data_IF_035241989878
#
_entry.id   IF_035241989878
#
_cell.length_a   1.000
_cell.length_b   1.000
_cell.length_c   1.000
_cell.angle_alpha   90.00
_cell.angle_beta   90.00
_cell.angle_gamma   90.00
#
_symmetry.space_group_name_H-M   'P 1'
#
loop_
_entity.id
_entity.type
_entity.pdbx_description
1 polymer ?
#
# COMPACT_ATOMS: atom_id res chain seq x y z
N UNK A 1 -18.77 -6.08 -13.99
CA UNK A 1 -17.63 -4.66 -13.60
C UNK A 1 -17.07 -5.67 -12.19
N UNK A 2 -15.54 -5.83 -13.21
CA UNK A 2 -14.59 -7.10 -12.25
C UNK A 2 -14.23 -5.92 -11.23
N UNK A 3 -14.16 -6.66 -9.97
CA UNK A 3 -13.48 -5.86 -8.82
C UNK A 3 -11.99 -5.51 -9.39
N UNK A 4 -11.42 -6.35 -10.05
CA UNK A 4 -9.92 -5.73 -10.44
C UNK A 4 -10.13 -4.11 -10.94
N UNK A 5 -10.66 -3.86 -11.52
CA UNK A 5 -10.73 -2.17 -11.95
C UNK A 5 -11.05 -1.33 -10.87
N UNK A 6 -11.37 -1.56 -10.02
CA UNK A 6 -11.41 -0.72 -8.40
C UNK A 6 -10.39 -0.54 -8.04
N UNK A 7 -9.40 -1.15 -7.51
CA UNK A 7 -8.18 -1.33 -6.84
C UNK A 7 -7.72 -0.05 -7.38
N UNK A 8 -7.73 1.25 -6.63
CA UNK A 8 -6.87 2.01 -6.45
C UNK A 8 -5.58 2.07 -5.95
N UNK A 9 -4.32 1.87 -6.34
CA UNK A 9 -3.13 1.39 -6.14
C UNK A 9 -2.24 2.51 -5.97
N UNK A 10 -1.32 2.79 -5.00
CA UNK A 10 0.02 3.65 -4.63
C UNK A 10 1.12 2.83 -4.73
N UNK A 11 1.47 3.33 -6.36
CA UNK A 11 3.30 3.17 -6.61
C UNK A 11 3.98 4.27 -5.64
N UNK A 12 4.94 3.21 -4.94
CA UNK A 12 6.04 4.61 -3.71
C UNK A 12 7.23 4.71 -4.65
N UNK A 13 7.50 5.56 -4.71
CA UNK A 13 8.75 6.58 -5.59
C UNK A 13 9.30 6.99 -4.61
N UNK A 14 10.71 6.00 -3.91
CA UNK A 14 11.29 6.80 -3.04
C UNK A 14 12.75 7.16 -3.76
N UNK A 15 13.46 8.36 -3.54
CA UNK A 15 14.30 9.23 -3.97
C UNK A 15 15.31 9.16 -3.13
N UNK A 16 16.82 8.99 -2.85
CA UNK A 16 17.60 9.72 -1.88
C UNK A 16 18.15 10.61 -2.85
N UNK A 17 18.13 11.95 -1.52
CA UNK A 17 18.56 13.07 -2.26
C UNK A 17 20.26 13.37 -1.97
N UNK A 18 21.13 14.40 -2.57
CA UNK A 18 22.09 14.78 -2.47
C UNK A 18 22.36 15.68 -1.21
N UNK A 19 22.81 15.96 -0.07
CA UNK A 19 22.81 16.69 0.93
C UNK A 19 24.16 17.50 1.05
N UNK A 20 24.68 18.44 1.43
CA UNK A 20 25.96 19.17 1.68
C UNK A 20 26.68 18.54 2.81
N UNK A 21 25.58 18.21 4.01
CA UNK A 21 25.47 18.28 5.41
C UNK A 21 25.65 16.43 5.72
N UNK A 22 26.01 15.93 5.19
CA UNK A 22 26.13 14.28 5.44
C UNK A 22 25.26 13.71 5.85
N UNK A 23 23.71 14.38 6.30
CA UNK A 23 22.41 14.01 6.10
C UNK A 23 22.08 13.37 4.67
N UNK A 24 21.33 11.98 4.23
CA UNK A 24 21.20 11.62 3.03
C UNK A 24 19.63 11.99 3.10
N UNK A 25 18.66 12.90 2.86
CA UNK A 25 17.42 13.09 3.00
C UNK A 25 16.78 11.46 2.00
N UNK A 26 15.78 11.19 2.60
CA UNK A 26 15.15 10.48 1.77
C UNK A 26 13.53 10.79 1.66
N UNK A 27 13.02 11.13 0.02
CA UNK A 27 11.89 11.73 -0.24
C UNK A 27 11.15 10.11 -0.74
N UNK A 28 10.33 10.18 0.51
CA UNK A 28 9.08 9.48 -0.30
C UNK A 28 7.68 9.82 -0.72
N UNK A 29 7.40 9.70 -1.94
CA UNK A 29 6.79 10.13 -2.90
C UNK A 29 5.14 8.68 -3.21
N UNK A 30 4.62 9.45 -2.33
CA UNK A 30 2.67 8.34 -2.81
C UNK A 30 2.17 9.07 -3.33
N UNK A 31 1.20 8.51 -4.99
CA UNK A 31 1.10 8.92 -5.85
C UNK A 31 -0.24 8.39 -6.00
N UNK A 32 -1.13 8.88 -5.74
CA UNK A 32 -2.86 8.03 -5.95
C UNK A 32 -3.30 7.69 -6.72
N UNK A 33 -4.00 7.18 -7.53
CA UNK A 33 -4.80 6.53 -8.38
C UNK A 33 -4.07 6.35 -9.62
N UNK A 34 -3.10 4.82 -9.33
CA UNK A 34 -2.39 4.40 -10.89
C UNK A 34 -3.83 3.07 -10.38
N UNK A 35 -3.78 2.61 -11.67
CA UNK A 35 -4.69 1.44 -12.01
C UNK A 35 -3.84 0.54 -12.19
N UNK A 36 -4.75 -0.19 -11.19
CA UNK A 36 -3.84 -1.89 -11.42
C UNK A 36 -4.02 -2.38 -12.35
N UNK A 37 -2.71 -3.12 -13.06
CA UNK A 37 -2.58 -3.41 -14.62
C UNK A 37 -2.78 -2.43 -15.24
N UNK A 38 -1.88 -1.77 -16.00
CA UNK A 38 -1.88 -0.25 -16.71
C UNK A 38 -1.61 -1.12 -18.10
N UNK A 39 -2.57 -0.85 -18.74
CA UNK A 39 -2.99 -1.76 -19.90
C UNK A 39 -1.72 -2.04 -20.49
N UNK A 40 -0.59 -1.78 -20.48
CA UNK A 40 0.68 -1.92 -21.09
C UNK A 40 1.87 -2.56 -19.98
N UNK A 41 1.53 -3.30 -18.85
CA UNK A 41 2.09 -3.29 -17.80
C UNK A 41 2.86 -2.39 -17.36
N UNK A 42 3.42 -2.84 -15.82
CA UNK A 42 3.99 -1.57 -14.97
C UNK A 42 5.57 -1.45 -15.52
N UNK A 43 6.10 -3.09 -15.85
CA UNK A 43 7.50 -2.70 -16.51
C UNK A 43 7.87 -1.99 -17.90
N UNK A 44 6.59 -1.66 -18.35
CA UNK A 44 6.98 -0.72 -20.01
C UNK A 44 6.52 0.70 -19.65
N UNK A 45 5.62 1.01 -18.47
CA UNK A 45 5.33 2.27 -18.16
C UNK A 45 6.25 3.17 -16.98
N UNK A 46 7.22 2.59 -16.06
CA UNK A 46 7.26 2.71 -14.53
C UNK A 46 8.52 4.01 -14.76
N UNK A 47 9.40 4.08 -15.83
CA UNK A 47 10.65 4.83 -15.78
C UNK A 47 9.70 6.38 -16.45
N UNK A 48 8.79 6.14 -17.37
CA UNK A 48 7.95 7.43 -17.48
C UNK A 48 7.24 8.17 -16.81
N UNK A 49 6.61 6.98 -16.09
CA UNK A 49 5.26 7.32 -14.62
C UNK A 49 6.77 8.49 -13.39
N UNK A 50 7.77 7.99 -13.58
CA UNK A 50 8.65 8.28 -12.78
C UNK A 50 9.00 9.53 -13.17
N UNK A 51 9.69 9.83 -13.97
CA UNK A 51 10.00 11.02 -14.84
C UNK A 51 8.87 12.02 -14.82
N UNK A 52 7.51 11.66 -15.03
CA UNK A 52 6.30 12.44 -15.04
C UNK A 52 6.29 13.05 -13.39
N UNK A 53 6.25 12.49 -12.64
CA UNK A 53 6.36 12.45 -11.20
C UNK A 53 7.70 13.34 -10.87
N UNK A 54 8.67 13.29 -11.02
CA UNK A 54 9.90 14.02 -10.76
C UNK A 54 9.75 15.82 -11.55
N UNK A 55 9.17 15.76 -12.81
CA UNK A 55 8.95 16.96 -13.39
C UNK A 55 7.68 17.52 -12.98
N UNK A 56 6.59 16.92 -12.22
CA UNK A 56 5.53 17.68 -11.73
C UNK A 56 6.53 18.08 -10.64
N UNK A 57 7.26 17.62 -9.53
CA UNK A 57 8.09 18.30 -8.67
C UNK A 57 8.84 19.11 -8.56
N UNK A 58 9.54 19.35 -9.82
CA UNK A 58 9.85 20.33 -9.97
C UNK A 58 9.70 21.81 -10.43
N UNK A 59 7.92 21.66 -10.63
CA UNK A 59 7.50 22.87 -11.09
C UNK A 59 7.45 23.64 -9.12
N UNK A 60 7.75 23.31 -8.19
CA UNK A 60 7.74 23.60 -7.04
C UNK A 60 8.91 23.41 -6.44
N UNK A 61 10.08 22.23 -6.49
CA UNK A 61 11.45 22.18 -6.43
C UNK A 61 12.17 22.17 -7.69
N UNK A 62 12.41 23.41 -8.61
CA UNK A 62 13.33 23.42 -9.50
C UNK A 62 14.51 22.95 -9.51
N UNK A 63 15.19 22.59 -8.24
CA UNK A 63 16.77 21.81 -8.30
C UNK A 63 16.61 20.55 -8.38
N UNK A 64 15.46 20.09 -7.86
CA UNK A 64 15.09 18.56 -7.82
C UNK A 64 15.83 17.53 -7.97
N UNK A 65 15.66 17.41 -10.27
CA UNK A 65 16.28 17.20 -10.73
C UNK A 65 18.15 16.88 -10.29
N UNK A 66 18.64 17.63 -10.24
CA UNK A 66 19.82 17.59 -9.87
C UNK A 66 20.11 17.21 -8.46
N UNK A 67 19.71 17.26 -7.31
CA UNK A 67 19.89 16.97 -6.34
C UNK A 67 19.36 15.70 -5.92
N UNK A 68 18.67 14.66 -7.02
CA UNK A 68 18.88 12.77 -6.53
C UNK A 68 19.66 12.19 -7.43
N UNK A 69 20.29 11.46 -6.15
CA UNK A 69 20.82 10.45 -6.40
C UNK A 69 20.59 9.20 -6.70
N UNK A 70 19.43 8.63 -6.36
CA UNK A 70 19.28 7.66 -6.63
C UNK A 70 17.80 6.74 -6.62
N UNK A 71 16.86 6.80 -7.52
CA UNK A 71 15.40 6.42 -7.28
C UNK A 71 15.16 5.30 -7.60
N UNK A 72 14.08 4.81 -6.56
CA UNK A 72 13.66 3.28 -6.53
C UNK A 72 12.65 3.70 -6.97
N UNK A 73 11.27 2.65 -7.59
CA UNK A 73 9.65 2.31 -7.43
C UNK A 73 9.66 1.45 -6.95
N UNK A 74 8.48 1.41 -6.18
CA UNK A 74 6.92 0.14 -6.12
C UNK A 74 6.58 0.24 -6.35
N UNK A 75 6.33 -0.66 -7.30
CA UNK A 75 4.76 -0.72 -8.29
C UNK A 75 3.75 -1.66 -7.40
N UNK A 76 2.72 -1.59 -7.67
CA UNK A 76 1.50 -2.40 -7.32
C UNK A 76 2.29 -3.95 -7.41
N UNK A 77 2.27 -4.59 -8.69
CA UNK A 77 2.86 -5.71 -9.02
C UNK A 77 4.02 -6.11 -8.52
N UNK A 78 4.99 -5.33 -8.05
CA UNK A 78 5.91 -5.69 -7.17
C UNK A 78 5.72 -6.17 -6.14
N UNK A 79 4.60 -5.59 -5.22
CA UNK A 79 3.93 -5.71 -4.32
C UNK A 79 3.40 -7.11 -4.06
N UNK A 80 2.36 -7.22 -5.42
CA UNK A 80 1.85 -8.41 -4.95
C UNK A 80 3.17 -9.62 -5.59
N UNK A 81 3.83 -9.41 -6.22
CA UNK A 81 4.52 -10.65 -6.89
C UNK A 81 6.16 -10.76 -5.35
N UNK A 82 6.37 -9.42 -4.51
CA UNK A 82 7.13 -9.91 -3.62
C UNK A 82 6.65 -10.17 -1.93
N UNK A 83 5.26 -9.63 -1.70
CA UNK A 83 4.89 -9.41 -0.60
C UNK A 83 3.58 -10.71 -0.64
N UNK A 84 3.12 -11.08 -2.24
CA UNK A 84 1.98 -12.19 -2.05
C UNK A 84 0.60 -11.28 -1.66
N UNK A 85 0.74 -9.92 -1.46
CA UNK A 85 -0.75 -9.59 -1.51
C UNK A 85 -1.73 -9.07 -2.51
N UNK A 86 -2.80 -9.80 -2.48
CA UNK A 86 -3.77 -9.46 -3.86
C UNK A 86 -3.85 -7.92 -4.12
N UNK A 87 -3.56 -8.03 -5.51
CA UNK A 87 -3.51 -6.89 -6.43
C UNK A 87 -2.44 -5.86 -5.57
N UNK A 88 -1.71 -6.16 -4.83
CA UNK A 88 -0.48 -5.36 -4.28
C UNK A 88 -0.77 -4.13 -3.43
N UNK A 89 -1.90 -4.46 -3.19
CA UNK A 89 -2.48 -3.11 -2.50
C UNK A 89 -2.42 -3.28 -0.45
N UNK A 90 -1.18 -2.65 -0.20
CA UNK A 90 -0.71 -2.55 1.07
C UNK A 90 -1.70 -2.20 2.47
N UNK A 91 -3.05 -1.92 2.28
CA UNK A 91 -4.48 -2.17 3.51
C UNK A 91 -4.95 -3.26 2.99
N UNK A 92 -4.47 -4.30 1.99
CA UNK A 92 -4.79 -5.50 1.90
C UNK A 92 -6.59 -5.53 1.12
N UNK A 93 -6.92 -4.23 0.41
CA UNK A 93 -8.47 -4.44 -0.42
C UNK A 93 -8.32 -2.80 0.17
N UNK A 94 -9.08 -2.33 -0.94
CA UNK A 94 -9.40 -0.80 -1.04
C UNK A 94 -10.46 -0.48 0.01
N UNK A 95 -9.99 1.12 0.70
CA UNK A 95 -10.51 1.55 1.49
C UNK A 95 -12.15 2.37 0.89
N UNK A 96 -13.13 1.35 0.84
CA UNK A 96 -14.27 2.16 0.65
C UNK A 96 -15.01 1.63 1.38
N UNK A 97 -16.38 2.19 1.47
CA UNK A 97 -17.47 2.25 2.85
C UNK A 97 -18.13 0.40 3.18
N UNK A 98 -17.86 -0.63 2.28
CA UNK A 98 -18.15 -1.82 2.49
C UNK A 98 -16.79 -2.12 2.88
N UNK A 99 -15.52 -1.81 3.04
CA UNK A 99 -14.36 -2.03 3.68
C UNK A 99 -13.92 -1.33 5.27
N UNK A 100 -15.28 -0.49 5.60
CA UNK A 100 -14.87 -0.03 6.80
C UNK A 100 -15.20 -0.17 8.08
N UNK A 101 -14.71 0.25 8.78
CA UNK A 101 -15.20 -0.73 10.62
C UNK A 101 -14.91 -2.32 10.38
N UNK A 102 -16.69 -2.24 11.08
CA UNK A 102 -17.35 -3.73 10.78
C UNK A 102 -17.40 -4.73 9.66
N UNK A 103 -17.38 -3.62 8.67
CA UNK A 103 -17.39 -4.48 7.11
C UNK A 103 -16.64 -5.00 6.38
N UNK A 104 -15.24 -5.12 7.36
CA UNK A 104 -13.64 -5.70 7.23
C UNK A 104 -13.94 -7.07 8.14
N UNK A 105 -13.59 -7.94 7.06
CA UNK A 105 -13.16 -7.58 6.23
C UNK A 105 -14.43 -8.00 5.11
N UNK A 106 -14.97 -8.78 5.74
CA UNK A 106 -16.45 -9.28 5.52
C UNK A 106 -17.40 -9.21 6.57
N UNK A 107 -18.77 -8.70 5.84
CA UNK A 107 -19.95 -8.74 7.28
C UNK A 107 -20.03 -9.86 7.95
N UNK A 108 -19.64 -9.48 9.44
CA UNK A 108 -19.85 -10.93 10.01
C UNK A 108 -18.45 -11.61 10.50
N UNK A 109 -17.50 -11.03 9.79
CA UNK A 109 -16.17 -11.55 10.49
C UNK A 109 -14.90 -10.60 10.79
N UNK A 110 -15.87 -9.83 11.02
CA UNK A 110 -15.32 -8.86 11.72
C UNK A 110 -14.40 -8.98 12.84
N UNK A 111 -15.49 -9.74 14.00
CA UNK A 111 -14.52 -9.99 15.22
C UNK A 111 -13.12 -11.28 15.61
N UNK A 112 -12.45 -11.16 14.21
CA UNK A 112 -11.47 -11.98 14.09
C UNK A 112 -11.73 -13.34 14.15
N UNK A 113 -12.26 -14.21 14.48
CA UNK A 113 -13.00 -15.55 14.23
C UNK A 113 -13.46 -15.90 12.73
N UNK A 114 -12.92 -17.00 12.03
CA UNK A 114 -13.32 -17.26 10.90
C UNK A 114 -14.39 -18.43 11.22
N UNK A 115 -15.16 -18.83 10.26
CA UNK A 115 -16.15 -20.10 10.09
C UNK A 115 -15.72 -21.91 10.67
N UNK A 116 -13.86 -21.61 10.51
CA UNK A 116 -12.96 -23.06 10.62
C UNK A 116 -12.53 -22.53 12.64
N UNK A 117 -13.27 -23.67 12.95
CA UNK A 117 -12.28 -23.82 14.36
C UNK A 117 -11.29 -23.92 14.79
N UNK A 118 -10.46 -22.51 15.64
CA UNK A 118 -9.14 -22.61 15.72
C UNK A 118 -8.62 -21.25 15.11
N UNK A 119 -9.06 -21.21 13.63
CA UNK A 119 -8.60 -20.34 12.81
C UNK A 119 -9.04 -18.64 13.00
N UNK A 120 -8.34 -17.80 13.30
CA UNK A 120 -8.36 -16.24 13.76
C UNK A 120 -7.82 -15.60 12.00
N UNK A 121 -8.13 -14.78 12.34
CA UNK A 121 -7.60 -13.86 10.94
C UNK A 121 -7.07 -12.26 12.12
N UNK A 122 -5.61 -11.87 11.49
CA UNK A 122 -5.39 -10.67 11.82
C UNK A 122 -4.69 -9.70 10.98
N UNK A 123 -4.07 -8.55 11.48
CA UNK A 123 -3.63 -7.91 10.26
C UNK A 123 -4.46 -6.64 9.94
N UNK A 124 -3.75 -6.37 8.56
CA UNK A 124 -4.06 -4.81 7.86
C UNK A 124 -5.89 -5.17 7.36
N UNK A 125 -6.29 -6.32 6.57
CA UNK A 125 -6.97 -7.05 6.45
C UNK A 125 -7.97 -7.00 7.15
N UNK A 126 -8.23 -7.16 8.41
CA UNK A 126 -9.29 -6.99 9.32
C UNK A 126 -9.57 -5.95 10.12
N UNK A 127 -10.61 -5.63 10.78
CA UNK A 127 -10.96 -4.97 11.73
C UNK A 127 -9.97 -4.36 12.49
N UNK A 128 -9.80 -2.86 12.78
CA UNK A 128 -10.12 -1.42 12.38
C UNK A 128 -9.65 -1.45 10.61
N UNK A 129 -8.99 -2.21 10.49
CA UNK A 129 -8.08 -2.13 9.33
C UNK A 129 -6.49 -2.20 9.57
N UNK A 130 -5.37 -1.38 8.82
CA UNK A 130 -3.87 -0.86 8.61
C UNK A 130 -3.79 0.39 9.18
N UNK A 131 -2.28 0.60 9.36
CA UNK A 131 -2.39 2.25 9.89
C UNK A 131 -0.92 2.00 11.12
N UNK A 132 -0.47 0.31 11.05
CA UNK A 132 0.90 0.49 11.65
C UNK A 132 0.53 0.31 13.32
N UNK A 133 -1.00 0.38 13.55
CA UNK A 133 -1.34 0.63 15.41
C UNK A 133 -1.25 -0.49 16.03
N UNK A 134 -1.14 -1.56 15.33
CA UNK A 134 -1.02 -2.78 16.19
C UNK A 134 -2.35 -3.50 16.48
N UNK A 135 -3.37 -2.89 16.48
CA UNK A 135 -4.73 -2.62 16.76
C UNK A 135 -5.45 -4.27 16.57
N UNK A 136 -5.73 -4.73 14.73
CA UNK A 136 -6.05 -5.92 14.40
C UNK A 136 -5.24 -7.19 15.25
N UNK A 137 -4.00 -6.89 15.21
CA UNK A 137 -3.26 -8.04 15.97
C UNK A 137 -3.54 -8.29 17.85
N UNK A 138 -3.33 -7.32 18.45
CA UNK A 138 -3.97 -6.82 19.65
C UNK A 138 -5.12 -8.02 20.15
N UNK A 139 -6.11 -7.45 19.52
CA UNK A 139 -8.33 -7.65 19.35
C UNK A 139 -8.24 -9.09 18.89
N UNK A 140 -7.25 -9.63 18.00
CA UNK A 140 -7.24 -11.31 17.73
C UNK A 140 -6.67 -11.77 18.53
N UNK A 141 -5.46 -11.14 19.10
CA UNK A 141 -4.91 -12.31 20.27
C UNK A 141 -6.35 -12.42 21.54
N UNK A 142 -6.74 -11.74 21.86
CA UNK A 142 -8.06 -11.24 22.98
C UNK A 142 -8.95 -12.29 22.54
N UNK A 143 -9.74 -12.10 20.99
CA UNK A 143 -10.63 -13.33 21.18
C UNK A 143 -9.55 -14.65 20.78
N UNK A 144 -8.74 -14.85 20.79
CA UNK A 144 -7.95 -15.95 21.07
C UNK A 144 -8.02 -16.91 22.54
N UNK A 145 -7.85 -15.50 23.22
CA UNK A 145 -7.17 -15.90 24.86
C UNK A 145 -9.31 -16.01 25.17
N UNK A 146 -10.26 -15.32 24.69
CA UNK A 146 -11.54 -15.58 25.40
C UNK A 146 -11.90 -16.60 24.95
N UNK A 147 -11.49 -17.35 23.23
CA UNK A 147 -11.82 -18.89 23.41
C UNK A 147 -11.30 -19.86 24.02
N UNK A 148 -10.08 -19.71 24.49
CA UNK A 148 -9.43 -20.77 25.30
C UNK A 148 -9.91 -21.28 26.43
#
# INVERSE_FOLDING_TARGET
>A
MCIRDRLSMEPILEMKLKNSDQSNPVLDIQVQYASYGAQEGWDKIKDNYVDAVIKLIGKYAPDIQSCIETKTIVTPDDIEKNFYVSGGHWHHGEIQIDQLFMLRPIPGASQYRTHLDGLYMCGAGTHPGGGLTGIPGKNAAQAILEDA
#
